data_IF_145349446773
#
_entry.id   IF_145349446773
#
_cell.length_a   1.000
_cell.length_b   1.000
_cell.length_c   1.000
_cell.angle_alpha   90.00
_cell.angle_beta   90.00
_cell.angle_gamma   90.00
#
_symmetry.space_group_name_H-M   'P 1'
#
loop_
_entity.id
_entity.type
_entity.pdbx_description
1 polymer ?
#
# COMPACT_ATOMS: atom_id res chain seq x y z
N UNK A 1 28.45 -29.15 -28.39
CA UNK A 1 27.78 -28.60 -27.66
C UNK A 1 28.61 -27.20 -26.42
N UNK A 2 28.45 -25.83 -26.78
CA UNK A 2 28.48 -25.31 -25.83
C UNK A 2 27.42 -24.02 -25.52
N UNK A 3 27.31 -24.08 -24.35
CA UNK A 3 25.80 -23.17 -24.81
C UNK A 3 26.66 -21.09 -24.15
N UNK A 4 26.31 -20.28 -25.27
CA UNK A 4 27.05 -19.43 -24.87
C UNK A 4 25.93 -18.27 -23.95
N UNK A 5 26.33 -17.74 -23.13
CA UNK A 5 25.41 -16.76 -22.11
C UNK A 5 25.37 -15.83 -22.95
N UNK A 6 24.02 -15.57 -22.32
CA UNK A 6 23.71 -13.79 -22.58
C UNK A 6 24.07 -13.24 -21.07
N UNK A 7 25.03 -12.01 -21.33
CA UNK A 7 25.09 -11.08 -20.49
C UNK A 7 25.12 -9.97 -20.85
N UNK A 8 23.56 -9.17 -20.69
CA UNK A 8 23.43 -8.06 -20.42
C UNK A 8 24.60 -6.88 -19.93
N UNK A 9 25.19 -6.77 -19.85
CA UNK A 9 25.88 -5.05 -19.65
C UNK A 9 25.51 -4.08 -19.79
N UNK A 10 24.83 -3.34 -19.62
CA UNK A 10 25.04 -1.66 -20.19
C UNK A 10 26.02 -0.72 -19.20
N UNK A 11 27.09 -0.94 -19.89
CA UNK A 11 27.66 0.11 -19.44
C UNK A 11 28.75 0.86 -21.13
N UNK A 12 28.44 1.66 -21.32
CA UNK A 12 28.67 3.05 -22.77
C UNK A 12 30.24 3.26 -22.07
N UNK A 13 31.19 2.55 -22.72
CA UNK A 13 32.15 2.61 -22.37
C UNK A 13 32.61 3.13 -24.38
N UNK A 14 32.08 4.24 -24.88
CA UNK A 14 32.89 5.44 -26.01
C UNK A 14 34.28 4.79 -25.93
N UNK A 15 34.99 3.45 -26.28
CA UNK A 15 36.34 3.83 -26.91
C UNK A 15 36.27 3.80 -28.26
N UNK A 16 37.04 4.81 -29.39
CA UNK A 16 37.01 5.39 -30.61
C UNK A 16 37.53 3.95 -31.53
N UNK A 17 36.33 3.27 -32.14
CA UNK A 17 36.68 2.51 -32.97
C UNK A 17 36.21 2.72 -34.29
N UNK A 18 36.13 2.59 -35.21
CA UNK A 18 35.45 3.16 -36.51
C UNK A 18 34.50 2.75 -37.02
N UNK A 19 32.95 3.54 -36.96
CA UNK A 19 31.66 2.93 -37.05
C UNK A 19 31.82 2.74 -38.69
N UNK A 20 30.77 1.11 -38.49
CA UNK A 20 30.62 0.71 -39.72
C UNK A 20 29.91 1.50 -40.65
N UNK A 21 29.94 2.12 -41.45
CA UNK A 21 29.41 2.63 -42.49
C UNK A 21 27.84 2.46 -43.20
N UNK A 22 27.17 1.40 -42.10
CA UNK A 22 25.55 1.21 -42.17
C UNK A 22 25.40 0.80 -40.56
N UNK A 23 23.74 1.29 -40.82
CA UNK A 23 23.22 1.02 -39.34
C UNK A 23 22.09 -0.14 -39.88
N UNK A 24 21.91 -0.86 -39.47
CA UNK A 24 20.60 -1.93 -39.89
C UNK A 24 20.10 -2.12 -37.98
N UNK A 25 18.53 -2.07 -38.51
CA UNK A 25 17.80 -2.20 -37.07
C UNK A 25 17.26 -3.39 -37.45
N UNK A 26 17.16 -4.36 -36.73
CA UNK A 26 16.17 -5.47 -36.77
C UNK A 26 15.21 -6.00 -35.97
N UNK A 27 13.87 -6.31 -36.45
CA UNK A 27 12.94 -7.14 -35.38
C UNK A 27 12.48 -8.33 -36.05
N UNK A 28 12.44 -9.16 -35.10
CA UNK A 28 11.95 -10.80 -35.49
C UNK A 28 12.84 -11.14 -36.66
N UNK A 29 13.93 -11.01 -36.35
CA UNK A 29 15.00 -11.54 -37.67
C UNK A 29 14.61 -11.26 -39.27
N UNK A 30 14.19 -9.72 -38.98
CA UNK A 30 14.03 -9.21 -40.14
C UNK A 30 14.93 -8.08 -40.15
N UNK A 31 15.26 -7.15 -41.19
CA UNK A 31 15.50 -5.54 -41.13
C UNK A 31 14.51 -4.73 -41.39
N UNK A 32 13.76 -3.58 -40.55
CA UNK A 32 13.29 -2.78 -40.75
C UNK A 32 13.05 -1.58 -40.78
N UNK A 33 14.84 -1.32 -40.62
CA UNK A 33 15.54 0.08 -41.24
C UNK A 33 16.82 -0.06 -41.92
N UNK A 34 17.16 0.48 -42.31
CA UNK A 34 18.56 0.43 -42.73
C UNK A 34 18.95 2.03 -43.24
N UNK A 35 20.58 2.71 -42.62
CA UNK A 35 20.82 4.09 -43.35
C UNK A 35 22.01 3.62 -43.76
N UNK A 36 22.00 4.48 -45.17
CA UNK A 36 23.41 3.80 -46.18
C UNK A 36 23.63 5.59 -45.85
N UNK A 37 24.79 5.88 -45.13
CA UNK A 37 25.22 7.59 -44.92
C UNK A 37 26.58 7.49 -44.81
N UNK A 38 27.35 8.02 -45.30
CA UNK A 38 28.65 7.90 -44.59
C UNK A 38 28.74 9.23 -43.38
N UNK A 39 28.17 8.71 -42.46
CA UNK A 39 28.43 9.36 -40.71
C UNK A 39 27.08 10.21 -40.59
N UNK A 40 26.22 9.40 -40.27
CA UNK A 40 25.18 10.19 -39.72
C UNK A 40 25.45 10.68 -38.27
N UNK A 41 25.44 12.25 -38.09
CA UNK A 41 25.93 12.65 -37.07
C UNK A 41 25.36 12.57 -35.62
N UNK A 42 23.77 12.29 -35.75
CA UNK A 42 22.62 11.52 -34.64
C UNK A 42 21.93 10.48 -35.93
N UNK A 43 21.59 9.54 -34.99
CA UNK A 43 20.39 8.71 -34.89
C UNK A 43 19.13 8.73 -33.76
N UNK A 44 18.04 9.47 -34.04
CA UNK A 44 17.20 9.57 -33.17
C UNK A 44 15.75 8.44 -33.87
N UNK A 45 15.89 7.16 -32.44
CA UNK A 45 14.47 6.44 -33.20
C UNK A 45 13.13 7.34 -31.66
N UNK A 46 12.05 8.26 -32.87
CA UNK A 46 11.29 8.19 -32.06
C UNK A 46 9.67 7.09 -31.81
N UNK A 47 9.40 6.62 -31.22
CA UNK A 47 8.26 5.75 -31.51
C UNK A 47 6.96 6.77 -31.54
N UNK A 48 6.73 6.21 -32.54
CA UNK A 48 5.39 6.93 -33.80
C UNK A 48 4.22 6.79 -32.20
N UNK A 49 4.27 5.70 -30.96
CA UNK A 49 2.99 5.02 -29.97
C UNK A 49 3.48 6.14 -29.00
N UNK A 50 4.47 7.16 -28.84
CA UNK A 50 4.45 7.71 -27.81
C UNK A 50 3.73 8.88 -28.03
N UNK A 51 2.26 8.82 -27.96
CA UNK A 51 0.96 9.62 -27.24
C UNK A 51 2.24 10.39 -26.52
N UNK A 52 1.89 11.54 -26.55
CA UNK A 52 2.39 13.13 -26.07
C UNK A 52 1.80 12.83 -24.85
N UNK A 53 2.74 12.54 -23.61
CA UNK A 53 2.45 12.56 -22.05
C UNK A 53 1.68 14.06 -21.72
N UNK A 54 0.55 13.93 -22.11
CA UNK A 54 -0.17 15.21 -21.43
C UNK A 54 -0.51 15.01 -20.23
N UNK A 55 0.19 16.47 -19.64
CA UNK A 55 0.77 16.40 -18.06
C UNK A 55 -0.53 15.61 -17.22
N UNK A 56 -0.20 15.07 -16.31
CA UNK A 56 -1.23 14.12 -15.70
C UNK A 56 -1.88 14.73 -14.51
N UNK A 57 -3.00 15.71 -14.98
CA UNK A 57 -3.41 16.75 -14.18
C UNK A 57 -5.07 16.61 -14.61
N UNK A 58 -5.59 15.65 -15.26
CA UNK A 58 -7.21 14.81 -15.85
C UNK A 58 -7.10 13.80 -15.08
N UNK A 59 -7.41 13.85 -13.04
CA UNK A 59 -8.66 13.36 -12.65
C UNK A 59 -9.35 12.42 -13.62
N UNK A 60 -9.04 10.92 -13.67
CA UNK A 60 -10.11 10.46 -14.15
C UNK A 60 -11.56 10.62 -13.41
N UNK A 61 -13.05 10.78 -14.37
CA UNK A 61 -14.38 11.32 -14.04
C UNK A 61 -14.35 10.13 -12.64
N UNK A 62 -14.24 8.99 -12.62
CA UNK A 62 -14.59 7.82 -11.71
C UNK A 62 -13.59 7.88 -10.21
N UNK A 63 -12.74 8.90 -10.23
CA UNK A 63 -11.79 8.59 -9.10
C UNK A 63 -12.62 9.09 -8.11
N UNK A 64 -12.93 8.77 -6.77
CA UNK A 64 -13.06 8.68 -5.78
C UNK A 64 -12.06 9.21 -4.75
N UNK A 65 -12.63 10.19 -4.04
CA UNK A 65 -11.05 11.46 -3.73
C UNK A 65 -11.57 11.08 -2.24
N UNK A 66 -10.43 11.48 -1.47
CA UNK A 66 -10.28 11.19 0.15
C UNK A 66 -9.47 12.52 0.59
N UNK A 67 -10.41 13.18 1.54
CA UNK A 67 -9.87 14.18 1.94
C UNK A 67 -9.13 13.69 3.43
N UNK A 68 -7.27 14.14 3.18
CA UNK A 68 -6.68 13.73 4.42
C UNK A 68 -5.69 15.30 5.02
N UNK A 69 -6.00 16.21 4.32
CA UNK A 69 -5.97 17.11 5.14
C UNK A 69 -7.00 18.18 4.35
N UNK A 70 -7.00 19.54 5.28
CA UNK A 70 -7.71 20.25 4.46
C UNK A 70 -7.48 21.16 3.10
N UNK A 71 -6.43 20.87 2.90
CA UNK A 71 -5.89 21.29 1.01
C UNK A 71 -5.43 20.20 0.27
N UNK A 72 -5.12 18.66 0.73
CA UNK A 72 -4.91 17.33 0.43
C UNK A 72 -5.95 16.18 -0.05
N UNK A 73 -6.85 16.28 -1.27
CA UNK A 73 -7.08 14.98 -1.44
C UNK A 73 -6.00 13.70 -2.01
N UNK A 74 -6.55 12.52 -1.88
CA UNK A 74 -6.20 11.16 -2.70
C UNK A 74 -6.78 10.09 -3.14
N UNK A 75 -6.68 9.22 -3.55
CA UNK A 75 -7.13 7.77 -3.96
C UNK A 75 -6.23 7.01 -3.27
N UNK A 76 -6.96 6.13 -2.72
CA UNK A 76 -6.71 4.76 -2.38
C UNK A 76 -6.23 3.42 -3.11
N UNK A 77 -5.00 2.73 -2.83
CA UNK A 77 -4.42 1.72 -3.70
C UNK A 77 -5.77 0.83 -3.86
N UNK A 78 -5.91 -0.61 -4.77
CA UNK A 78 -7.05 -0.74 -4.89
C UNK A 78 -6.81 -2.33 -4.11
N UNK A 79 -5.84 -2.61 -3.61
CA UNK A 79 -5.53 -3.84 -2.44
C UNK A 79 -4.69 -3.70 -1.65
N UNK A 80 -4.42 -4.37 -0.46
CA UNK A 80 -3.52 -4.33 0.37
C UNK A 80 -2.12 -4.75 -0.36
N UNK A 81 -0.78 -3.98 0.33
CA UNK A 81 0.66 -4.04 -0.05
C UNK A 81 0.42 -5.66 -0.26
N UNK A 82 0.92 -6.24 -1.71
CA UNK A 82 1.56 -7.61 -1.28
C UNK A 82 2.92 -7.80 -2.05
N UNK A 83 4.19 -8.99 -0.96
CA UNK A 83 5.18 -8.69 -1.61
C UNK A 83 5.54 -10.37 -2.06
N UNK A 84 6.13 -11.03 -3.17
CA UNK A 84 6.51 -12.48 -3.18
C UNK A 84 8.44 -12.27 -3.08
N UNK A 85 9.20 -12.70 -1.92
CA UNK A 85 10.87 -13.12 -2.34
C UNK A 85 11.46 -13.38 -3.89
N UNK A 86 10.69 -14.50 -4.01
CA UNK A 86 11.30 -15.43 -5.28
C UNK A 86 11.12 -14.89 -6.49
N UNK A 87 10.09 -13.98 -6.82
CA UNK A 87 10.33 -12.62 -8.00
C UNK A 87 10.61 -11.65 -7.88
N UNK A 88 11.04 -10.98 -6.69
CA UNK A 88 11.41 -9.76 -6.06
C UNK A 88 9.93 -8.64 -6.91
N UNK A 89 8.47 -8.98 -6.51
CA UNK A 89 7.59 -8.49 -6.64
C UNK A 89 6.56 -7.85 -5.96
N UNK A 90 6.23 -6.67 -5.89
CA UNK A 90 5.20 -6.25 -5.46
C UNK A 90 3.93 -6.10 -6.20
N UNK A 91 3.34 -6.11 -5.54
CA UNK A 91 2.03 -6.13 -5.72
C UNK A 91 0.68 -5.58 -4.84
N UNK A 92 -0.32 -5.03 -5.78
CA UNK A 92 -1.86 -5.17 -4.60
C UNK A 92 -2.53 -6.46 -5.18
N UNK A 93 -2.76 -6.27 -3.96
CA UNK A 93 -4.19 -7.98 -3.72
C UNK A 93 -5.12 -7.32 -4.77
N UNK A 94 -5.79 -8.81 -4.78
CA UNK A 94 -6.71 -8.58 -6.21
C UNK A 94 -8.14 -8.15 -5.92
N UNK A 95 -8.77 -8.70 -5.11
CA UNK A 95 -9.36 -8.13 -4.11
C UNK A 95 -9.47 -7.21 -2.91
N UNK A 96 -10.21 -6.24 -2.40
CA UNK A 96 -9.60 -5.60 -1.12
C UNK A 96 -9.86 -6.52 0.26
N UNK A 97 -10.88 -7.36 0.19
CA UNK A 97 -10.82 -8.03 1.49
C UNK A 97 -9.45 -9.66 0.96
N UNK A 98 -8.88 -9.99 -0.10
CA UNK A 98 -7.67 -10.40 -0.02
C UNK A 98 -6.69 -10.38 0.88
N UNK A 99 -6.11 -11.60 1.54
CA UNK A 99 -5.36 -11.50 2.55
C UNK A 99 -4.45 -12.93 2.60
N UNK A 100 -2.91 -12.96 3.00
CA UNK A 100 -2.54 -14.49 3.28
C UNK A 100 -2.53 -14.61 4.51
N UNK A 101 -3.05 -13.70 5.82
CA UNK A 101 -3.78 -14.75 6.64
C UNK A 101 -2.36 -14.89 7.81
N UNK A 102 -2.17 -16.62 7.85
CA UNK A 102 -1.35 -17.51 8.68
C UNK A 102 -0.47 -17.96 7.82
N UNK A 103 -0.37 -17.84 6.35
CA UNK A 103 0.65 -17.89 5.96
C UNK A 103 1.72 -17.24 6.27
N UNK A 104 1.86 -16.05 6.48
CA UNK A 104 2.77 -15.06 6.99
C UNK A 104 3.89 -15.35 7.76
N UNK A 105 3.57 -17.02 8.57
CA UNK A 105 4.03 -17.71 9.67
C UNK A 105 5.07 -18.28 9.29
N UNK A 106 4.78 -18.35 7.63
CA UNK A 106 5.93 -19.78 6.74
C UNK A 106 6.96 -18.97 5.98
N UNK A 107 7.71 -17.33 6.10
CA UNK A 107 8.23 -16.99 6.02
C UNK A 107 9.97 -17.39 6.26
N UNK A 108 10.74 -17.68 5.79
CA UNK A 108 11.67 -18.17 5.91
C UNK A 108 12.56 -18.27 4.96
N UNK A 109 14.66 -18.70 4.50
CA UNK A 109 14.92 -18.57 3.70
C UNK A 109 14.13 -19.51 2.53
N UNK A 110 14.79 -18.85 1.56
CA UNK A 110 13.21 -19.84 0.00
C UNK A 110 11.80 -20.13 0.24
N UNK A 111 11.32 -19.07 0.61
CA UNK A 111 9.57 -19.05 0.78
C UNK A 111 9.51 -18.39 -0.06
N UNK A 112 8.49 -19.01 -1.41
CA UNK A 112 8.21 -18.25 -2.54
C UNK A 112 6.63 -18.27 -2.36
N UNK A 113 6.11 -18.18 -1.58
CA UNK A 113 4.69 -17.50 -1.17
C UNK A 113 4.54 -15.84 -1.16
N UNK A 114 3.68 -15.74 -1.17
CA UNK A 114 3.53 -13.88 -1.43
C UNK A 114 3.11 -13.91 0.52
N UNK A 115 3.86 -12.61 0.90
CA UNK A 115 3.37 -11.94 2.39
C UNK A 115 2.34 -10.05 2.38
N UNK A 116 1.89 -10.28 3.32
CA UNK A 116 1.49 -8.96 3.22
C UNK A 116 1.28 -7.91 4.69
N UNK A 117 2.20 -9.07 5.55
CA UNK A 117 2.61 -8.37 7.07
C UNK A 117 4.18 -8.17 6.44
N UNK A 118 4.15 -6.97 6.78
CA UNK A 118 5.76 -6.25 7.29
C UNK A 118 6.63 -5.80 8.02
N UNK A 119 7.85 -5.96 8.74
CA UNK A 119 8.03 -5.33 9.63
C UNK A 119 8.27 -3.66 9.29
N UNK A 120 8.18 -2.67 10.15
CA UNK A 120 8.39 -1.23 9.45
C UNK A 120 9.66 -1.00 9.18
N UNK A 121 9.27 -0.03 7.54
CA UNK A 121 10.94 -0.05 6.83
C UNK A 121 11.32 -0.80 5.95
N UNK A 122 10.45 -2.10 5.78
CA UNK A 122 11.26 -3.86 5.19
C UNK A 122 10.91 -3.32 3.81
N UNK A 123 11.21 -2.17 3.25
CA UNK A 123 10.84 -1.65 1.31
C UNK A 123 11.45 -2.50 0.78
N UNK A 124 12.46 -3.23 1.38
CA UNK A 124 13.47 -3.83 0.62
C UNK A 124 14.46 -2.76 -0.28
N UNK A 125 14.46 -1.38 -0.78
CA UNK A 125 15.09 -1.04 -1.14
C UNK A 125 17.01 0.23 -0.41
N UNK A 126 18.05 -0.22 -1.04
CA UNK A 126 18.91 0.22 -0.36
C UNK A 126 19.18 0.50 1.61
N UNK A 127 18.25 0.09 2.08
CA UNK A 127 18.49 0.31 3.64
C UNK A 127 18.79 -1.18 4.08
N UNK A 128 19.01 -1.84 3.54
CA UNK A 128 19.44 -3.32 3.95
C UNK A 128 17.87 -4.08 4.83
N UNK A 129 17.06 -3.63 4.67
CA UNK A 129 15.65 -4.23 5.35
C UNK A 129 15.32 -4.87 4.33
N UNK A 130 15.14 -6.29 4.63
CA UNK A 130 14.35 -7.19 3.37
C UNK A 130 12.86 -7.33 3.90
N UNK A 131 11.64 -7.03 3.27
CA UNK A 131 10.22 -7.39 3.15
C UNK A 131 10.00 -8.62 4.26
N UNK A 132 10.95 -9.81 3.54
CA UNK A 132 10.58 -11.11 4.45
C UNK A 132 11.23 -10.65 5.94
N UNK A 133 11.63 -9.58 6.16
CA UNK A 133 12.62 -9.70 7.95
C UNK A 133 11.69 -10.50 8.80
N UNK A 134 12.04 -11.19 9.78
CA UNK A 134 11.39 -11.54 10.81
C UNK A 134 12.03 -11.48 12.52
N UNK A 135 13.38 -10.12 12.00
CA UNK A 135 13.71 -9.96 13.14
C UNK A 135 12.80 -9.45 14.53
N UNK A 136 12.94 -10.19 15.72
CA UNK A 136 12.11 -9.08 16.59
C UNK A 136 12.74 -8.04 17.91
N UNK A 137 14.43 -8.09 17.06
CA UNK A 137 14.70 -6.58 17.29
C UNK A 137 14.44 -5.06 17.11
N UNK A 138 14.15 -4.45 17.78
CA UNK A 138 13.19 -3.20 16.43
C UNK A 138 14.58 -1.96 16.30
N UNK A 139 15.82 -2.32 16.76
CA UNK A 139 16.89 -1.70 15.90
C UNK A 139 16.91 -2.11 14.41
N UNK A 140 16.81 -3.05 14.05
CA UNK A 140 16.45 -3.98 12.98
C UNK A 140 15.80 -3.33 11.74
N UNK A 141 14.98 -2.22 12.46
CA UNK A 141 14.40 -1.47 11.67
C UNK A 141 13.84 -0.24 12.11
N UNK A 142 15.52 0.39 12.19
CA UNK A 142 15.69 1.83 12.13
C UNK A 142 16.04 2.66 10.95
N UNK A 143 15.25 3.20 10.58
CA UNK A 143 15.23 4.36 9.41
C UNK A 143 16.58 5.25 9.39
N UNK A 144 18.12 5.33 8.77
CA UNK A 144 18.70 5.99 9.12
C UNK A 144 19.21 5.85 10.77
N UNK A 145 19.39 4.53 10.85
CA UNK A 145 19.67 4.23 12.82
C UNK A 145 18.74 5.33 13.29
N UNK A 146 18.28 5.72 13.66
CA UNK A 146 17.62 6.48 14.09
C UNK A 146 15.73 6.02 14.94
N UNK A 147 15.43 6.26 15.71
CA UNK A 147 14.10 5.49 16.05
C UNK A 147 12.85 6.96 15.80
N UNK A 148 13.61 8.59 15.49
CA UNK A 148 13.04 9.30 15.24
C UNK A 148 13.07 9.57 14.22
N UNK A 149 13.39 9.06 12.92
CA UNK A 149 13.20 9.26 11.38
C UNK A 149 11.84 8.69 11.15
N UNK A 150 11.35 9.39 10.39
CA UNK A 150 9.57 8.77 9.41
C UNK A 150 9.97 8.78 8.29
N UNK A 151 9.26 8.22 7.74
CA UNK A 151 9.10 8.18 5.61
C UNK A 151 9.11 9.98 4.83
N UNK A 152 9.33 10.71 5.43
CA UNK A 152 9.39 11.74 5.24
C UNK A 152 10.70 12.70 4.73
N UNK A 153 11.09 13.71 3.95
CA UNK A 153 12.08 14.53 3.74
C UNK A 153 13.38 13.68 3.37
N UNK A 154 14.64 13.27 4.16
CA UNK A 154 15.70 12.95 3.59
C UNK A 154 15.37 11.03 3.82
N UNK A 155 14.17 10.79 4.35
CA UNK A 155 14.11 9.00 4.94
C UNK A 155 12.81 8.86 3.87
N UNK A 156 12.48 9.52 2.92
CA UNK A 156 10.97 9.41 2.18
C UNK A 156 11.19 7.79 1.13
N UNK A 157 12.72 7.69 0.45
CA UNK A 157 12.48 6.23 0.05
C UNK A 157 12.70 5.35 0.81
N UNK A 158 12.63 5.08 2.26
CA UNK A 158 12.31 4.03 3.20
C UNK A 158 10.97 3.66 2.73
N UNK A 159 9.92 4.53 1.92
CA UNK A 159 8.46 4.41 1.86
C UNK A 159 8.33 2.84 1.44
N UNK A 160 7.44 2.21 1.48
CA UNK A 160 7.08 1.19 0.40
C UNK A 160 6.69 1.48 -0.60
N UNK A 161 5.66 2.64 -1.10
CA UNK A 161 5.63 3.31 -1.97
C UNK A 161 6.46 4.26 -2.95
N UNK A 162 7.83 4.54 -2.36
CA UNK A 162 8.61 5.30 -2.91
C UNK A 162 9.41 4.78 -4.25
N UNK A 163 10.16 3.67 -3.84
CA UNK A 163 11.10 3.23 -4.76
C UNK A 163 10.62 1.49 -5.53
N UNK A 164 9.85 1.29 -5.00
CA UNK A 164 9.19 0.11 -5.49
C UNK A 164 7.72 -0.12 -6.77
N UNK A 165 8.51 -0.59 -7.29
CA UNK A 165 7.39 -0.61 -8.49
C UNK A 165 6.71 -1.66 -8.12
N UNK A 166 5.38 -1.06 -8.24
CA UNK A 166 3.84 -1.89 -7.64
C UNK A 166 3.52 -2.28 -9.38
N UNK A 167 3.29 -3.74 -9.69
CA UNK A 167 2.48 -3.99 -11.20
C UNK A 167 2.79 -3.07 -11.96
N UNK A 168 2.59 -2.82 -12.35
CA UNK A 168 2.42 -2.02 -13.73
C UNK A 168 3.08 0.14 -13.36
N UNK A 169 2.80 0.00 -11.91
CA UNK A 169 2.80 1.79 -11.84
C UNK A 169 4.02 1.79 -11.57
N UNK A 170 4.32 3.09 -12.35
CA UNK A 170 5.86 4.01 -11.87
C UNK A 170 6.33 3.77 -10.21
N UNK A 171 7.49 3.87 -10.22
CA UNK A 171 8.08 4.56 -8.42
C UNK A 171 7.51 6.19 -8.08
N UNK A 172 7.45 6.14 -6.71
CA UNK A 172 6.85 7.54 -6.79
C UNK A 172 5.31 7.79 -6.47
N UNK A 173 4.18 6.32 -7.33
CA UNK A 173 3.35 7.00 -7.68
C UNK A 173 2.47 6.75 -6.18
N UNK A 174 2.88 6.10 -5.52
CA UNK A 174 2.44 5.84 -4.04
C UNK A 174 3.01 5.76 -2.74
N UNK A 175 2.47 6.41 -1.72
CA UNK A 175 2.85 6.11 -0.49
C UNK A 175 2.24 5.88 0.90
N UNK A 176 2.90 5.93 1.88
CA UNK A 176 2.40 5.52 2.83
C UNK A 176 1.49 6.42 3.55
N UNK A 177 0.28 6.45 4.16
CA UNK A 177 -0.36 6.99 5.09
C UNK A 177 0.13 7.64 6.12
N UNK A 178 0.59 9.20 6.43
CA UNK A 178 1.05 9.52 8.00
C UNK A 178 -0.47 9.55 8.51
N UNK A 179 0.01 9.51 10.17
CA UNK A 179 -0.53 9.63 11.18
C UNK A 179 -1.72 10.18 11.27
N UNK A 180 -1.30 11.71 10.69
CA UNK A 180 -1.96 12.83 11.24
C UNK A 180 -3.70 12.63 9.66
N UNK A 181 -3.14 12.34 8.59
CA UNK A 181 -3.88 11.88 7.46
C UNK A 181 -4.94 10.40 8.31
N UNK A 182 -4.15 9.54 8.67
CA UNK A 182 -4.92 8.56 9.15
C UNK A 182 -6.37 9.21 10.30
N UNK A 183 -5.62 10.45 11.21
CA UNK A 183 -6.77 10.88 12.04
C UNK A 183 -7.77 11.88 11.24
N UNK A 184 -7.26 12.64 10.50
CA UNK A 184 -8.40 13.43 9.43
C UNK A 184 -8.98 12.52 9.00
N UNK A 185 -8.95 11.63 8.45
CA UNK A 185 -9.71 10.72 7.41
C UNK A 185 -11.03 9.77 8.62
N UNK A 186 -10.55 9.64 10.09
CA UNK A 186 -11.82 9.18 10.91
C UNK A 186 -12.08 9.78 11.70
N UNK A 187 -11.66 11.17 11.88
CA UNK A 187 -12.17 12.02 12.97
C UNK A 187 -11.94 13.77 12.73
N UNK A 188 -11.50 14.18 11.78
CA UNK A 188 -11.30 15.93 11.55
C UNK A 188 -11.78 16.13 10.14
N UNK A 189 -11.98 15.10 9.13
CA UNK A 189 -12.84 15.63 8.21
C UNK A 189 -14.26 15.75 7.76
N UNK A 190 -14.98 16.59 7.17
CA UNK A 190 -15.87 16.88 7.10
C UNK A 190 -17.10 15.38 6.79
N UNK A 191 -17.76 15.22 8.19
CA UNK A 191 -18.55 14.06 7.73
C UNK A 191 -17.99 12.91 8.48
N UNK A 192 -16.67 13.32 9.21
CA UNK A 192 -15.83 12.12 9.06
C UNK A 192 -16.42 10.87 10.23
N UNK A 193 -17.43 11.14 10.79
CA UNK A 193 -18.68 10.16 11.73
C UNK A 193 -18.98 9.20 10.70
N UNK A 194 -19.59 9.81 9.88
CA UNK A 194 -20.65 9.20 8.57
C UNK A 194 -19.99 8.41 7.24
N UNK A 195 -18.38 8.41 7.30
CA UNK A 195 -17.09 8.03 6.60
C UNK A 195 -17.15 6.77 6.60
N UNK A 196 -17.35 6.12 7.63
CA UNK A 196 -16.18 4.50 8.03
C UNK A 196 -17.34 3.80 9.31
N UNK A 197 -16.95 2.48 8.85
CA UNK A 197 -17.57 1.41 9.31
C UNK A 197 -16.59 0.16 10.17
N UNK A 198 -16.97 -0.85 11.04
CA UNK A 198 -16.45 -1.66 11.03
C UNK A 198 -17.45 -2.80 10.13
N UNK A 199 -16.80 -3.70 9.33
CA UNK A 199 -17.70 -5.02 8.62
C UNK A 199 -16.97 -6.13 8.16
N UNK A 200 -17.67 -6.67 7.89
CA UNK A 200 -17.39 -8.46 6.98
C UNK A 200 -18.15 -8.24 5.70
N UNK A 201 -16.73 -8.19 5.34
CA UNK A 201 -17.19 -8.58 3.59
C UNK A 201 -16.15 -9.75 3.04
N UNK A 202 -17.11 -9.99 1.94
CA UNK A 202 -16.94 -11.55 1.50
C UNK A 202 -16.16 -12.64 2.99
N UNK A 203 -16.90 -12.23 4.41
CA UNK A 203 -16.40 -13.30 5.45
C UNK A 203 -14.95 -13.11 6.13
N UNK A 204 -14.97 -11.64 5.36
CA UNK A 204 -13.21 -11.30 5.99
C UNK A 204 -13.67 -9.51 6.92
N UNK A 205 -13.24 -10.17 8.17
CA UNK A 205 -13.79 -8.84 9.34
C UNK A 205 -12.49 -7.51 8.64
N UNK A 206 -13.18 -6.37 9.04
CA UNK A 206 -12.40 -5.09 8.90
C UNK A 206 -12.99 -3.89 8.84
N UNK A 207 -12.23 -2.53 8.28
CA UNK A 207 -12.77 -1.58 8.00
C UNK A 207 -12.66 -0.95 7.07
N UNK A 208 -14.36 -0.21 6.50
CA UNK A 208 -14.54 0.63 5.42
C UNK A 208 -14.29 1.79 5.79
N UNK A 209 -13.70 2.48 4.49
CA UNK A 209 -13.76 3.63 4.58
C UNK A 209 -14.29 4.30 3.26
N UNK A 210 -14.87 5.97 3.74
CA UNK A 210 -15.79 5.87 2.00
C UNK A 210 -15.35 7.49 1.80
N UNK A 211 -15.16 7.74 0.52
CA UNK A 211 -15.18 8.72 -0.01
C UNK A 211 -15.90 10.09 0.74
N UNK A 212 -15.27 11.75 0.28
CA UNK A 212 -15.91 12.62 1.15
C UNK A 212 -17.06 13.04 0.56
N UNK A 213 -17.67 12.75 -1.11
CA UNK A 213 -18.68 13.05 -1.65
C UNK A 213 -19.44 11.45 -1.78
N UNK A 214 -19.37 10.88 -0.62
CA UNK A 214 -19.64 9.34 -0.81
C UNK A 214 -21.26 9.07 -0.91
N UNK A 215 -22.50 8.55 -1.45
CA UNK A 215 -23.47 8.01 -1.40
C UNK A 215 -23.91 7.06 -1.57
N UNK A 216 -24.59 6.02 -0.68
CA UNK A 216 -25.27 4.52 -0.40
C UNK A 216 -25.84 4.33 -2.05
N UNK A 217 -24.72 3.95 -2.65
CA UNK A 217 -25.66 3.14 -3.86
C UNK A 217 -27.08 1.97 -3.48
N UNK A 218 -27.17 2.67 -4.61
CA UNK A 218 -29.21 1.51 -4.45
C UNK A 218 -28.45 0.12 -3.98
N UNK A 219 -29.38 -0.56 -3.69
CA UNK A 219 -29.78 -2.12 -3.37
C UNK A 219 -28.62 -2.58 -2.13
N UNK A 220 -27.83 -1.60 -1.39
CA UNK A 220 -27.02 -1.73 0.08
C UNK A 220 -27.68 -0.90 0.80
N UNK A 221 -27.23 -1.28 2.21
CA UNK A 221 -27.34 -0.29 3.35
C UNK A 221 -25.84 -0.30 4.02
N UNK A 222 -25.65 0.66 4.50
CA UNK A 222 -24.37 1.03 5.14
C UNK A 222 -24.92 2.10 6.81
N UNK A 223 -24.29 1.77 6.99
CA UNK A 223 -24.68 2.19 9.07
C UNK A 223 -23.50 2.43 9.38
N UNK A 224 -22.85 4.38 9.39
CA UNK A 224 -21.23 4.74 10.16
C UNK A 224 -21.17 3.58 11.52
N UNK A 225 -20.17 3.21 11.88
CA UNK A 225 -19.87 2.26 12.97
C UNK A 225 -20.43 3.64 14.44
N UNK A 226 -20.54 4.92 13.99
CA UNK A 226 -21.29 5.47 15.25
C UNK A 226 -22.79 5.93 15.18
N UNK A 227 -23.29 5.30 14.97
CA UNK A 227 -24.58 5.41 14.35
C UNK A 227 -25.37 5.05 15.85
N UNK A 228 -26.51 5.69 15.90
CA UNK A 228 -27.15 5.71 16.90
C UNK A 228 -28.41 4.53 16.73
N UNK A 229 -28.17 4.19 15.64
CA UNK A 229 -29.18 2.82 15.07
C UNK A 229 -28.92 1.65 15.44
N UNK A 230 -26.82 1.80 15.57
CA UNK A 230 -26.36 0.26 16.50
C UNK A 230 -26.41 0.33 18.20
N UNK A 231 -26.73 -0.45 18.57
CA UNK A 231 -26.80 -1.07 20.08
C UNK A 231 -25.50 -0.49 20.42
N UNK A 232 -25.35 0.31 21.25
CA UNK A 232 -23.50 0.57 22.14
C UNK A 232 -22.74 0.50 20.82
N UNK A 233 -22.58 1.84 19.84
CA UNK A 233 -22.26 2.20 18.91
C UNK A 233 -20.93 2.69 19.24
N UNK A 234 -19.82 3.06 18.63
CA UNK A 234 -18.51 3.29 18.61
C UNK A 234 -19.03 4.85 19.33
N UNK A 235 -18.12 5.22 20.31
CA UNK A 235 -17.95 6.97 20.46
C UNK A 235 -16.62 7.52 20.71
N UNK A 236 -16.59 8.71 19.52
CA UNK A 236 -14.84 8.95 19.55
C UNK A 236 -14.53 9.60 21.17
N UNK A 237 -14.06 8.96 22.40
CA UNK A 237 -13.05 9.51 23.55
C UNK A 237 -11.88 9.02 23.68
N UNK A 238 -11.14 10.30 23.87
CA UNK A 238 -9.36 10.44 23.87
C UNK A 238 -8.71 9.90 23.06
N UNK A 239 -9.33 10.03 21.65
CA UNK A 239 -8.12 10.20 20.81
C UNK A 239 -8.85 8.69 19.47
N UNK A 240 -9.97 7.93 20.11
CA UNK A 240 -10.29 6.32 19.63
C UNK A 240 -11.79 6.12 20.01
N UNK A 241 -12.03 5.29 18.77
CA UNK A 241 -13.90 5.23 18.90
C UNK A 241 -13.99 4.07 19.72
N UNK A 242 -14.22 4.19 20.39
CA UNK A 242 -14.83 2.49 21.26
C UNK A 242 -16.24 2.67 21.78
N UNK A 243 -16.78 1.28 21.79
CA UNK A 243 -17.88 1.12 22.63
C UNK A 243 -18.03 0.90 24.26
N UNK A 244 -19.01 1.21 24.87
CA UNK A 244 -18.96 1.24 26.32
C UNK A 244 -18.38 0.60 26.77
N UNK A 245 -18.56 -0.86 26.58
CA UNK A 245 -18.29 -1.94 27.22
C UNK A 245 -17.40 -3.20 26.64
N UNK A 246 -16.31 -2.56 25.87
CA UNK A 246 -15.36 -3.38 24.75
C UNK A 246 -15.74 -4.39 24.73
N UNK A 247 -16.68 -4.93 24.22
CA UNK A 247 -17.40 -6.36 24.03
C UNK A 247 -18.09 -6.50 23.03
N UNK A 248 -18.84 -5.42 22.13
CA UNK A 248 -19.76 -5.89 20.99
C UNK A 248 -18.48 -6.12 20.04
N UNK A 249 -19.30 -6.88 18.89
CA UNK A 249 -18.78 -7.66 17.59
C UNK A 249 -19.46 -6.36 16.64
N UNK A 250 -18.81 -5.27 16.31
CA UNK A 250 -18.99 -4.33 15.39
C UNK A 250 -18.74 -4.55 14.05
N UNK A 251 -18.00 -5.50 13.78
CA UNK A 251 -18.16 -6.18 12.33
C UNK A 251 -19.09 -6.98 11.73
N UNK A 252 -20.24 -7.09 12.43
CA UNK A 252 -21.28 -7.41 12.71
C UNK A 252 -22.48 -6.69 11.60
N UNK A 253 -22.29 -5.21 12.62
CA UNK A 253 -23.26 -4.18 11.91
C UNK A 253 -22.97 -3.72 10.32
N UNK A 254 -22.39 -4.49 9.78
CA UNK A 254 -22.29 -4.29 8.17
C UNK A 254 -21.69 -5.59 7.70
N UNK A 255 -22.44 -6.13 6.66
CA UNK A 255 -22.29 -7.51 6.28
C UNK A 255 -22.05 -7.46 5.05
N UNK A 256 -21.32 -7.44 3.79
CA UNK A 256 -21.13 -7.51 2.40
C UNK A 256 -20.95 -9.23 1.72
N UNK A 257 -21.56 -9.65 1.16
CA UNK A 257 -21.20 -11.00 0.21
C UNK A 257 -20.23 -10.02 -0.85
N UNK A 258 -19.51 -10.91 -1.72
CA UNK A 258 -19.32 -10.09 -2.91
C UNK A 258 -19.47 -9.43 -4.01
N UNK A 259 -21.07 -9.60 -4.05
CA UNK A 259 -21.45 -9.39 -4.69
C UNK A 259 -22.35 -7.62 -4.34
N UNK A 260 -22.40 -7.99 -3.57
CA UNK A 260 -23.00 -6.53 -2.54
C UNK A 260 -21.74 -5.35 -2.54
N UNK A 261 -20.42 -6.11 -2.08
CA UNK A 261 -19.16 -5.59 -2.26
C UNK A 261 -18.84 -5.07 -3.62
N UNK A 262 -19.22 -5.41 -4.21
CA UNK A 262 -18.50 -5.13 -5.98
C UNK A 262 -19.30 -3.29 -5.98
N UNK A 263 -20.46 -3.41 -5.00
CA UNK A 263 -21.51 -2.15 -5.50
C UNK A 263 -21.05 -1.49 -4.61
N UNK A 264 -20.48 -1.35 -3.49
CA UNK A 264 -19.80 -0.43 -2.65
C UNK A 264 -18.64 -0.21 -3.11
N UNK A 265 -17.61 -1.03 -3.89
CA UNK A 265 -16.24 -0.34 -4.15
C UNK A 265 -16.62 0.21 -5.65
N UNK A 266 -17.30 -0.20 -6.36
CA UNK A 266 -17.37 0.37 -7.18
C UNK A 266 -18.17 2.24 -7.28
N UNK A 267 -18.38 2.03 -5.77
CA UNK A 267 -18.77 3.36 -5.78
C UNK A 267 -18.33 4.34 -4.70
N UNK A 268 -16.82 3.35 -4.82
CA UNK A 268 -15.25 4.14 -4.06
C UNK A 268 -15.12 3.76 -2.86
N UNK A 269 -16.09 2.92 -2.02
CA UNK A 269 -15.81 2.50 -1.24
C UNK A 269 -14.27 1.67 -1.05
N UNK A 270 -13.80 2.20 0.09
CA UNK A 270 -12.27 0.93 0.46
C UNK A 270 -12.37 0.04 1.44
N UNK A 271 -11.65 -0.87 1.35
CA UNK A 271 -11.95 -2.32 2.78
C UNK A 271 -10.82 -2.17 2.93
N UNK A 272 -9.94 -2.07 4.69
CA UNK A 272 -9.25 -2.77 5.15
C UNK A 272 -9.08 -3.88 5.68
N UNK A 273 -8.89 -4.87 5.15
CA UNK A 273 -8.93 -6.64 5.56
C UNK A 273 -8.38 -6.52 7.16
N UNK A 274 -9.11 -6.97 7.89
CA UNK A 274 -8.31 -7.23 9.63
C UNK A 274 -7.16 -8.53 9.73
N UNK A 275 -6.04 -8.34 9.40
CA UNK A 275 -5.47 -9.48 8.87
C UNK A 275 -4.36 -10.18 9.94
N UNK A 276 -4.80 -9.43 11.28
CA UNK A 276 -3.78 -9.55 12.62
C UNK A 276 -2.31 -9.12 12.04
N UNK A 277 -1.44 -9.66 12.73
CA UNK A 277 -0.08 -9.21 13.27
C UNK A 277 0.70 -10.04 13.12
N UNK A 278 2.38 -10.03 12.79
CA UNK A 278 3.16 -11.03 13.02
C UNK A 278 4.32 -10.53 14.23
N UNK A 279 4.50 -11.30 15.34
CA UNK A 279 6.04 -11.14 15.57
C UNK A 279 6.67 -12.44 15.29
N UNK A 280 8.36 -11.99 15.10
CA UNK A 280 9.07 -13.03 14.18
C UNK A 280 7.71 -13.54 13.05
N UNK A 281 7.85 -14.89 13.62
CA UNK A 281 7.27 -15.77 12.69
C UNK A 281 6.05 -16.43 12.97
N UNK A 282 5.23 -15.78 14.49
CA UNK A 282 4.41 -15.84 15.05
C UNK A 282 2.98 -15.25 14.48
N UNK A 283 1.88 -15.15 14.19
CA UNK A 283 0.49 -14.58 13.47
C UNK A 283 -0.39 -14.55 15.02
N UNK A 284 -0.76 -13.53 15.36
CA UNK A 284 -1.46 -12.66 16.38
C UNK A 284 -2.63 -12.50 16.10
N UNK A 285 -3.72 -12.28 16.97
CA UNK A 285 -4.91 -11.39 16.23
C UNK A 285 -5.50 -11.54 15.02
N UNK A 286 -5.48 -13.31 14.45
CA UNK A 286 -6.23 -13.33 13.69
C UNK A 286 -6.11 -15.36 13.43
N UNK A 287 -6.96 -16.20 13.18
CA UNK A 287 -8.63 -15.29 12.49
C UNK A 287 -9.18 -15.38 13.34
N UNK A 288 -9.25 -15.64 14.93
CA UNK A 288 -10.48 -16.06 16.13
C UNK A 288 -10.61 -14.52 16.32
N UNK A 289 -9.37 -13.68 16.68
CA UNK A 289 -10.22 -12.29 17.30
C UNK A 289 -9.06 -10.98 16.22
N UNK A 290 -9.66 -11.26 15.20
CA UNK A 290 -9.20 -10.51 13.75
C UNK A 290 -8.63 -9.48 14.08
N UNK A 291 -7.78 -8.42 14.40
CA UNK A 291 -6.89 -7.27 14.49
C UNK A 291 -6.70 -6.39 12.92
N UNK A 292 -7.09 -5.74 12.60
CA UNK A 292 -6.30 -5.00 11.48
C UNK A 292 -5.37 -3.54 12.13
N UNK A 293 -3.98 -3.73 11.52
CA UNK A 293 -2.97 -2.82 12.13
C UNK A 293 -2.35 -2.38 10.74
N UNK A 294 -2.80 -0.86 10.40
CA UNK A 294 -2.30 -0.47 9.30
C UNK A 294 -0.95 0.70 9.66
N UNK A 295 -0.01 0.02 8.81
CA UNK A 295 1.48 1.46 9.48
C UNK A 295 0.90 2.80 8.64
N UNK A 296 2.14 3.10 9.44
CA UNK A 296 1.55 5.23 9.02
C UNK A 296 3.62 4.87 8.70
N UNK A 297 3.85 6.28 7.84
CA UNK A 297 5.27 6.85 7.59
C UNK A 297 5.56 7.40 8.81
N UNK A 298 4.76 7.95 9.56
CA UNK A 298 5.22 8.51 10.91
C UNK A 298 5.92 8.06 12.02
N UNK A 299 6.81 8.27 12.61
CA UNK A 299 7.11 8.05 14.01
C UNK A 299 6.38 7.89 15.16
N UNK A 300 6.59 6.82 16.26
CA UNK A 300 5.70 6.85 17.60
C UNK A 300 6.55 8.32 18.31
N UNK A 301 5.32 8.74 19.73
CA UNK A 301 6.47 9.22 20.17
C UNK A 301 7.42 8.82 21.28
N UNK A 302 8.36 10.03 20.91
CA UNK A 302 9.68 10.03 21.21
C UNK A 302 10.22 9.74 22.14
N UNK A 303 9.40 9.14 23.53
CA UNK A 303 9.35 8.25 24.89
C UNK A 303 9.33 7.20 24.41
N UNK A 304 8.93 6.28 23.49
CA UNK A 304 8.48 5.05 23.26
C UNK A 304 9.19 4.42 22.36
N UNK A 305 10.80 4.04 22.67
CA UNK A 305 11.74 3.60 21.27
C UNK A 305 11.36 2.67 20.75
N UNK A 306 11.49 2.38 19.27
CA UNK A 306 11.27 1.09 18.47
C UNK A 306 9.49 1.28 18.36
N UNK A 307 8.38 2.26 18.84
CA UNK A 307 7.29 2.46 18.14
C UNK A 307 7.25 3.03 17.20
N UNK A 308 5.98 3.33 16.03
CA UNK A 308 5.62 3.37 15.09
C UNK A 308 4.18 3.76 15.19
N UNK A 309 3.39 5.09 14.36
CA UNK A 309 2.22 5.23 14.56
C UNK A 309 1.42 4.36 13.39
N UNK A 310 0.34 4.30 13.89
CA UNK A 310 -0.97 3.13 12.86
C UNK A 310 -1.76 3.71 13.25
N UNK A 311 -2.81 2.77 12.41
CA UNK A 311 -4.05 2.92 12.11
C UNK A 311 -4.57 1.26 12.87
N UNK A 312 -4.97 1.12 13.69
CA UNK A 312 -5.76 0.34 14.13
C UNK A 312 -7.31 0.24 14.84
N UNK A 313 -7.59 -0.78 14.28
CA UNK A 313 -9.19 -1.45 14.77
C UNK A 313 -9.10 -2.94 14.73
N UNK A 314 -10.31 -3.65 15.72
CA UNK A 314 -10.92 -4.76 16.23
C UNK A 314 -12.16 -4.06 16.04
N UNK A 315 -13.02 -5.82 16.57
CA UNK A 315 -14.63 -5.32 16.62
C UNK A 315 -15.21 -4.47 17.84
N UNK A 316 -14.75 -3.97 18.40
CA UNK A 316 -15.34 -2.72 19.46
C UNK A 316 -14.33 -1.93 19.44
N UNK A 317 -13.44 -1.30 18.08
CA UNK A 317 -13.47 0.02 18.30
C UNK A 317 -12.08 0.38 17.13
N UNK A 318 -11.82 1.63 16.81
CA UNK A 318 -11.01 1.87 15.95
C UNK A 318 -10.35 3.51 16.42
N UNK A 319 -8.90 3.06 16.67
CA UNK A 319 -8.00 3.84 16.91
C UNK A 319 -7.16 4.43 16.03
N UNK A 320 -6.97 5.98 15.43
CA UNK A 320 -6.29 6.27 14.14
C UNK A 320 -4.81 6.72 14.60
N UNK A 321 -4.75 6.77 15.67
CA UNK A 321 -3.60 7.27 16.11
C UNK A 321 -2.63 6.18 17.08
N UNK A 322 -2.78 5.31 16.76
CA UNK A 322 -2.63 3.86 17.89
C UNK A 322 -1.16 3.72 17.62
N UNK A 323 -0.09 3.52 18.12
CA UNK A 323 1.06 2.70 18.55
C UNK A 323 1.29 1.39 18.54
N UNK A 324 2.56 1.35 17.31
CA UNK A 324 2.95 -0.58 17.46
C UNK A 324 4.38 -0.44 17.44
N UNK A 325 5.33 -1.36 17.92
CA UNK A 325 6.20 -1.92 17.59
C UNK A 325 7.22 -2.12 16.01
N UNK A 326 7.94 -1.38 15.94
CA UNK A 326 8.61 -1.59 14.19
C UNK A 326 8.90 -3.16 14.07
N UNK A 327 8.66 -4.04 15.34
CA UNK A 327 9.30 -5.18 14.67
C UNK A 327 7.85 -6.07 14.80
N UNK A 328 6.25 -5.41 14.79
CA UNK A 328 5.53 -6.43 14.27
C UNK A 328 5.41 -6.20 12.95
N UNK A 329 4.87 -7.59 12.20
CA UNK A 329 4.38 -7.38 10.65
C UNK A 329 2.86 -6.39 10.54
N UNK A 330 2.67 -5.86 9.80
CA UNK A 330 1.53 -4.84 9.81
C UNK A 330 0.89 -4.95 8.64
N UNK A 331 0.03 -4.61 8.06
CA UNK A 331 -0.63 -4.60 6.87
C UNK A 331 -0.61 -3.26 5.94
N UNK A 332 0.02 -2.76 4.66
CA UNK A 332 0.07 -2.02 4.27
C UNK A 332 -0.66 -1.45 3.32
N UNK A 333 -1.51 -0.43 3.40
CA UNK A 333 -2.14 0.29 2.53
C UNK A 333 -1.94 1.85 1.80
N UNK A 334 -1.50 1.78 0.68
CA UNK A 334 -1.11 2.81 0.13
C UNK A 334 -2.04 3.89 -0.18
N UNK A 335 -1.68 4.94 -0.38
CA UNK A 335 -2.55 6.15 -1.23
C UNK A 335 -1.38 6.91 -2.68
N UNK A 336 -2.11 7.30 -3.27
CA UNK A 336 -1.88 8.07 -4.31
C UNK A 336 -1.98 10.05 -4.14
N UNK A 337 -1.70 10.72 -3.98
CA UNK A 337 -1.88 12.15 -3.82
C UNK A 337 -2.22 12.64 -5.69
N UNK A 338 -3.40 13.19 -5.74
CA UNK A 338 -4.04 13.92 -7.05
C UNK A 338 -3.71 15.45 -6.81
N UNK A 339 -3.09 15.40 -8.10
CA UNK A 339 -2.19 16.56 -8.14
C UNK A 339 -2.80 17.87 -9.06
#
# INVERSE_FOLDING_TARGET
MKKMMILAFFTLLISIFEIPSQIYVWKNGKVIFSVENEYPDSVTFSNPNLSVVEPADTIPPDTFLFSVNDTLQVCFAPGNLQYNDNYYEWRFAENQYDLIGISNSNIAPFYDGWIDLFGWATCGWSTGFLPTSTSTDYRDYLVGGSWDNSFVGEFATADWGALNKIGSDAEHTWRTPTSKEWNYLLAERKDADQLFALATVANVKGLILLPDDWKTPEGVKFIPSVSTEINNHLVYQNGLYMDEEMLDDHYADNTYNEAEWTVMEKSGAIFLPAGGRRWGNTIKNYPTNPWGIYWSSTTGAQEREGNVRALSFYMSGVTPLAETSRVWGCSVRLIQEIK
#
